data_IF_075164246925
#
_entry.id   IF_075164246925
#
_cell.length_a   1.000
_cell.length_b   1.000
_cell.length_c   1.000
_cell.angle_alpha   90.00
_cell.angle_beta   90.00
_cell.angle_gamma   90.00
#
_symmetry.space_group_name_H-M   'P 1'
#
loop_
_entity.id
_entity.type
_entity.pdbx_description
1 polymer ?
#
# COMPACT_ATOMS: atom_id res chain seq x y z
N UNK A 1 -10.44 31.07 -11.22
CA UNK A 1 -11.61 30.04 -11.68
C UNK A 1 -11.05 29.15 -10.47
N UNK A 2 -12.02 28.83 -9.96
CA UNK A 2 -12.12 28.15 -8.88
C UNK A 2 -12.10 26.08 -9.66
N UNK A 3 -11.22 25.34 -9.74
CA UNK A 3 -11.28 24.50 -9.83
C UNK A 3 -12.03 23.57 -9.61
N UNK A 4 -13.14 22.59 -10.59
CA UNK A 4 -14.09 22.02 -9.83
C UNK A 4 -13.53 20.88 -8.67
N UNK A 5 -14.00 20.61 -7.24
CA UNK A 5 -13.41 20.10 -6.50
C UNK A 5 -13.05 18.95 -7.14
N UNK A 6 -11.92 18.03 -6.50
CA UNK A 6 -11.93 16.53 -7.70
C UNK A 6 -12.58 15.82 -6.48
N UNK A 7 -13.56 16.16 -6.22
CA UNK A 7 -13.66 15.51 -4.85
C UNK A 7 -13.90 13.97 -3.75
N UNK A 8 -13.45 13.86 -3.01
CA UNK A 8 -12.88 12.42 -2.45
C UNK A 8 -13.91 11.58 -2.67
N UNK A 9 -14.11 10.09 -2.85
CA UNK A 9 -15.42 9.75 -3.10
C UNK A 9 -14.78 8.19 -2.49
N UNK A 10 -15.80 7.67 -1.96
CA UNK A 10 -15.54 5.98 -1.16
C UNK A 10 -16.69 5.47 -1.59
N UNK A 11 -16.09 4.48 -2.04
CA UNK A 11 -16.81 3.67 -2.57
C UNK A 11 -16.19 1.90 -2.31
N UNK A 12 -16.75 0.40 -2.34
CA UNK A 12 -16.74 -0.56 -2.20
C UNK A 12 -16.85 -1.16 -3.38
N UNK A 13 -16.07 -2.76 -3.51
CA UNK A 13 -16.35 -4.11 -4.10
C UNK A 13 -16.58 -4.77 -3.21
N UNK A 14 -17.63 -6.14 -3.97
CA UNK A 14 -17.73 -6.87 -3.44
C UNK A 14 -16.95 -8.12 -3.97
N UNK A 15 -16.08 -8.71 -3.12
CA UNK A 15 -15.25 -9.77 -3.68
C UNK A 15 -15.64 -11.40 -3.03
N UNK A 16 -14.58 -12.05 -3.37
CA UNK A 16 -14.62 -13.60 -3.32
C UNK A 16 -13.39 -13.91 -3.16
N UNK A 17 -13.88 -14.88 -1.75
CA UNK A 17 -12.47 -15.84 -1.40
C UNK A 17 -12.76 -16.72 -0.61
N UNK A 18 -11.85 -18.02 -0.31
CA UNK A 18 -12.34 -19.33 -0.19
C UNK A 18 -13.66 -19.86 0.50
N UNK A 19 -13.87 -18.69 1.87
CA UNK A 19 -14.89 -18.70 2.85
C UNK A 19 -16.24 -17.91 2.82
N UNK A 20 -16.34 -17.14 1.62
CA UNK A 20 -17.51 -16.36 0.60
C UNK A 20 -17.20 -14.96 0.81
N UNK A 21 -17.99 -14.25 0.85
CA UNK A 21 -18.38 -12.71 -0.08
C UNK A 21 -17.44 -12.09 1.34
N UNK A 22 -16.83 -11.00 0.85
CA UNK A 22 -16.68 -9.59 1.54
C UNK A 22 -16.47 -8.92 1.09
N UNK A 23 -16.35 -7.22 1.62
CA UNK A 23 -16.53 -6.17 0.87
C UNK A 23 -15.04 -5.64 1.20
N UNK A 24 -14.32 -4.81 -0.29
CA UNK A 24 -13.48 -3.88 0.17
C UNK A 24 -13.53 -3.04 -0.37
N UNK A 25 -12.92 -1.61 -0.07
CA UNK A 25 -13.58 -0.37 0.39
C UNK A 25 -12.31 0.55 -0.54
N UNK A 26 -12.76 0.97 -1.43
CA UNK A 26 -11.74 2.26 -1.57
C UNK A 26 -12.36 3.40 -1.58
N UNK A 27 -10.87 4.30 -1.95
CA UNK A 27 -11.32 5.97 -2.30
C UNK A 27 -10.98 6.22 -3.31
N UNK A 28 -11.55 7.48 -4.45
CA UNK A 28 -10.56 7.67 -5.59
C UNK A 28 -11.25 9.39 -5.56
N UNK A 29 -10.04 10.10 -6.23
CA UNK A 29 -9.57 10.89 -6.61
C UNK A 29 -9.89 11.78 -8.09
N UNK A 30 -10.12 12.66 -8.42
CA UNK A 30 -10.05 13.11 -10.23
C UNK A 30 -11.71 12.86 -10.62
N UNK A 31 -11.55 12.79 -12.11
CA UNK A 31 -12.87 12.78 -12.98
C UNK A 31 -12.91 11.30 -12.89
N UNK A 32 -14.35 11.02 -12.45
CA UNK A 32 -14.53 9.15 -12.40
C UNK A 32 -14.27 8.41 -14.00
N UNK A 33 -14.46 9.00 -14.62
CA UNK A 33 -14.57 8.77 -16.61
C UNK A 33 -13.11 9.28 -16.60
N UNK A 34 -12.20 9.50 -15.81
CA UNK A 34 -10.66 9.44 -16.89
C UNK A 34 -10.25 8.19 -17.08
N UNK A 35 -9.82 8.18 -17.82
CA UNK A 35 -9.51 6.58 -18.27
C UNK A 35 -8.16 6.12 -18.18
N UNK A 36 -7.51 7.69 -17.82
CA UNK A 36 -5.74 7.12 -16.74
C UNK A 36 -6.09 6.86 -15.23
N UNK A 37 -6.20 5.86 -15.43
CA UNK A 37 -6.36 5.33 -13.72
C UNK A 37 -5.24 5.09 -13.21
N UNK A 38 -5.06 5.49 -11.68
CA UNK A 38 -3.79 4.94 -10.85
C UNK A 38 -4.22 4.29 -9.94
N UNK A 39 -4.10 2.87 -9.78
CA UNK A 39 -4.43 2.18 -8.54
C UNK A 39 -3.52 2.31 -7.19
N UNK A 40 -3.19 2.60 -6.38
CA UNK A 40 -2.35 3.18 -5.33
C UNK A 40 -2.71 2.33 -3.80
N UNK A 41 -1.77 0.90 -3.85
CA UNK A 41 -2.23 0.37 -2.92
C UNK A 41 -1.33 -0.11 -1.61
N UNK A 42 -1.81 0.00 -0.35
CA UNK A 42 -1.09 0.26 0.83
C UNK A 42 -0.05 -0.73 1.36
N UNK A 43 0.53 -0.24 2.58
CA UNK A 43 1.56 -1.71 3.00
C UNK A 43 0.89 -2.19 4.61
N UNK A 44 1.36 -3.40 4.59
CA UNK A 44 0.80 -4.61 5.58
C UNK A 44 -0.35 -4.38 6.40
N UNK A 45 0.11 -3.26 7.82
CA UNK A 45 -1.20 -2.72 8.33
C UNK A 45 -1.62 -1.07 8.37
N UNK A 46 -1.23 -0.82 7.07
CA UNK A 46 -1.43 0.25 6.85
C UNK A 46 -3.05 0.15 5.75
N UNK A 47 -3.61 1.52 5.19
CA UNK A 47 -4.98 1.58 4.17
C UNK A 47 -4.51 2.26 3.95
N UNK A 48 -5.84 2.89 2.59
CA UNK A 48 -5.50 3.73 1.48
C UNK A 48 -5.06 4.85 1.65
N UNK A 49 -5.20 5.55 2.79
CA UNK A 49 -5.75 7.16 2.96
C UNK A 49 -4.08 7.98 3.17
N UNK A 50 -2.77 6.81 3.20
CA UNK A 50 -1.82 7.09 3.54
C UNK A 50 -1.39 7.53 2.05
N UNK A 51 -1.92 7.53 0.72
CA UNK A 51 -1.67 7.91 -0.30
C UNK A 51 -2.67 9.54 -0.62
N UNK A 52 -3.11 9.87 0.44
CA UNK A 52 -3.79 11.26 0.22
C UNK A 52 -3.34 12.74 -0.21
N UNK A 53 -2.14 12.75 -0.25
CA UNK A 53 -1.64 13.67 -0.99
C UNK A 53 -0.85 13.31 -2.13
N UNK A 54 -0.42 12.69 -2.19
CA UNK A 54 -0.11 11.62 -3.72
C UNK A 54 -1.51 11.52 -4.84
N UNK A 55 -2.39 11.15 -4.50
CA UNK A 55 -3.83 11.02 -4.73
C UNK A 55 -4.34 12.88 -5.56
N UNK A 56 -4.67 13.67 -4.87
CA UNK A 56 -4.53 14.96 -4.68
C UNK A 56 -3.91 15.27 -5.70
N UNK A 57 -2.12 15.19 -5.67
CA UNK A 57 -1.73 15.73 -6.39
C UNK A 57 -1.77 14.99 -8.03
N UNK A 58 -1.89 14.07 -8.19
CA UNK A 58 -2.38 13.05 -9.29
C UNK A 58 -3.78 13.76 -9.96
N UNK A 59 -4.99 13.73 -9.21
CA UNK A 59 -6.57 14.06 -9.42
C UNK A 59 -6.83 14.98 -10.33
N UNK A 60 -5.67 15.99 -11.01
CA UNK A 60 -6.13 16.84 -12.27
C UNK A 60 -5.68 15.92 -13.84
N UNK A 61 -4.99 15.22 -13.70
CA UNK A 61 -4.05 14.16 -14.69
C UNK A 61 -4.76 12.60 -14.88
N UNK A 62 -5.45 12.02 -13.47
CA UNK A 62 -5.62 10.96 -13.04
C UNK A 62 -6.83 10.91 -12.55
N UNK A 63 -7.40 9.55 -12.91
CA UNK A 63 -8.79 8.78 -11.97
C UNK A 63 -7.77 7.98 -10.67
N UNK A 64 -7.43 8.25 -9.57
CA UNK A 64 -6.64 8.01 -8.90
C UNK A 64 -7.59 6.50 -7.84
N UNK A 65 -7.19 5.93 -7.46
CA UNK A 65 -8.02 4.87 -6.58
C UNK A 65 -7.13 4.34 -5.75
N UNK A 66 -7.33 4.44 -4.46
CA UNK A 66 -6.86 3.90 -3.04
C UNK A 66 -7.45 2.94 -2.48
N UNK A 67 -7.56 1.05 -2.58
CA UNK A 67 -8.22 0.33 -1.58
C UNK A 67 -7.75 0.03 -1.02
N UNK A 68 -8.42 0.26 -0.04
CA UNK A 68 -8.16 -0.74 1.21
C UNK A 68 -8.09 -1.79 1.25
N UNK A 69 -6.76 -3.06 1.47
CA UNK A 69 -6.59 -4.59 1.05
C UNK A 69 -7.35 -5.16 2.20
N UNK A 70 -8.51 -6.13 2.18
CA UNK A 70 -9.32 -6.99 3.22
C UNK A 70 -8.47 -6.87 4.32
N UNK A 71 -9.53 -6.70 5.89
CA UNK A 71 -8.42 -7.07 7.13
C UNK A 71 -8.08 -5.49 6.93
N UNK A 72 -8.23 -4.04 6.13
CA UNK A 72 -7.48 -3.09 6.71
C UNK A 72 -8.50 -1.80 6.67
N UNK A 73 -8.38 -0.91 7.11
CA UNK A 73 -8.85 0.57 7.23
C UNK A 73 -10.64 0.51 7.16
N UNK A 74 -11.28 0.70 6.03
CA UNK A 74 -12.74 0.19 5.41
C UNK A 74 -13.52 -0.95 5.27
N UNK A 75 -12.29 -1.60 5.22
CA UNK A 75 -12.20 -3.02 4.15
C UNK A 75 -12.65 -4.26 5.41
N UNK A 76 -13.92 -5.05 4.72
CA UNK A 76 -14.20 -6.15 6.14
C UNK A 76 -13.07 -7.04 6.34
N UNK A 77 -13.35 -7.46 8.00
CA UNK A 77 -12.67 -8.03 8.66
C UNK A 77 -12.63 -10.01 8.22
N UNK A 78 -11.81 -10.36 7.68
CA UNK A 78 -12.75 -12.01 7.31
C UNK A 78 -12.84 -12.69 9.06
N UNK A 79 -13.68 -13.90 8.32
CA UNK A 79 -13.90 -14.61 9.49
C UNK A 79 -12.58 -15.64 9.92
N UNK A 80 -12.43 -16.44 8.57
CA UNK A 80 -11.24 -17.23 8.51
C UNK A 80 -9.71 -16.46 8.30
N UNK A 81 -9.04 -16.09 9.27
CA UNK A 81 -7.73 -15.31 9.50
C UNK A 81 -6.89 -16.20 8.70
N UNK A 82 -6.72 -17.06 7.88
CA UNK A 82 -6.18 -17.84 7.42
C UNK A 82 -6.29 -17.56 6.05
N UNK A 83 -7.17 -17.13 5.28
CA UNK A 83 -7.66 -16.64 4.44
C UNK A 83 -6.51 -15.61 4.06
N UNK A 84 -6.10 -14.48 4.40
CA UNK A 84 -5.18 -13.61 4.38
C UNK A 84 -3.67 -13.66 4.11
N UNK A 85 -3.94 -13.64 2.91
CA UNK A 85 -3.04 -14.02 1.66
C UNK A 85 -2.56 -13.12 0.19
N UNK A 86 -1.81 -13.56 -0.58
CA UNK A 86 -1.43 -12.95 -1.52
C UNK A 86 -2.33 -13.60 -2.82
N UNK A 87 -2.52 -14.97 -2.99
CA UNK A 87 -4.19 -15.39 -3.62
C UNK A 87 -5.35 -14.43 -3.82
N UNK A 88 -5.57 -14.43 -2.32
CA UNK A 88 -6.59 -13.31 -2.17
C UNK A 88 -6.40 -12.07 -2.72
N UNK A 89 -5.75 -11.43 -1.97
CA UNK A 89 -4.85 -9.73 -2.15
C UNK A 89 -5.04 -9.23 -3.86
N UNK A 90 -4.67 -10.60 -4.67
CA UNK A 90 -4.40 -10.52 -5.61
C UNK A 90 -6.08 -10.31 -6.78
N UNK A 91 -6.67 -11.64 -6.56
CA UNK A 91 -7.96 -11.84 -6.63
C UNK A 91 -8.62 -10.64 -6.32
N UNK A 92 -8.79 -10.01 -5.64
CA UNK A 92 -9.85 -9.15 -4.76
C UNK A 92 -8.94 -7.36 -5.77
N UNK A 93 -7.81 -7.62 -5.97
CA UNK A 93 -7.07 -6.82 -6.82
C UNK A 93 -7.70 -6.48 -8.02
N UNK A 94 -7.81 -8.01 -8.47
CA UNK A 94 -8.20 -7.50 -10.32
C UNK A 94 -10.09 -7.60 -10.30
N UNK A 95 -10.56 -8.17 -9.46
CA UNK A 95 -11.92 -7.25 -9.20
C UNK A 95 -12.25 -6.01 -8.97
N UNK A 96 -12.03 -5.38 -8.07
CA UNK A 96 -11.72 -3.83 -8.30
C UNK A 96 -11.42 -3.55 -9.60
N UNK A 97 -9.94 -3.67 -10.08
CA UNK A 97 -9.63 -3.42 -11.81
C UNK A 97 -10.58 -3.48 -12.74
N UNK A 98 -11.24 -4.66 -12.98
CA UNK A 98 -12.04 -4.82 -13.46
C UNK A 98 -13.80 -3.85 -13.14
N UNK A 99 -14.36 -3.72 -11.73
CA UNK A 99 -15.05 -3.05 -11.42
C UNK A 99 -15.19 -1.30 -11.92
N UNK A 100 -13.38 -0.87 -12.26
CA UNK A 100 -13.20 0.37 -12.65
C UNK A 100 -13.80 0.49 -13.51
N UNK A 101 -13.65 -0.36 -14.83
CA UNK A 101 -13.70 -0.57 -16.30
C UNK A 101 -13.19 0.21 -17.19
N UNK A 102 -12.11 -0.08 -17.12
CA UNK A 102 -10.81 0.21 -17.63
C UNK A 102 -10.44 -0.91 -18.45
N UNK A 103 -9.14 -0.69 -18.77
CA UNK A 103 -8.48 -2.19 -20.18
C UNK A 103 -7.19 -1.78 -19.01
N UNK A 104 -6.16 -0.90 -18.94
CA UNK A 104 -5.09 -0.42 -18.14
C UNK A 104 -5.43 0.20 -16.96
N UNK A 105 -4.35 0.28 -15.89
CA UNK A 105 -3.70 1.17 -15.06
C UNK A 105 -2.52 1.18 -14.81
N UNK A 106 -2.03 2.51 -13.97
CA UNK A 106 -0.73 2.47 -13.45
C UNK A 106 -0.60 1.80 -12.08
N UNK A 107 0.06 1.39 -11.47
CA UNK A 107 -0.10 0.91 -10.13
C UNK A 107 1.19 1.78 -9.56
N UNK A 108 0.62 2.08 -8.45
CA UNK A 108 1.44 2.40 -7.47
C UNK A 108 1.68 1.55 -5.90
N UNK A 109 2.37 0.70 -5.49
CA UNK A 109 2.24 -0.40 -4.39
C UNK A 109 3.49 -0.07 -3.21
N UNK A 110 3.28 0.30 -2.19
CA UNK A 110 4.05 0.29 -1.01
C UNK A 110 4.17 -0.90 -0.28
N UNK A 111 5.16 -1.71 0.05
CA UNK A 111 5.54 -2.61 0.74
C UNK A 111 4.72 -4.07 0.19
N UNK A 112 3.67 -4.43 0.95
CA UNK A 112 2.64 -5.35 0.42
C UNK A 112 1.68 -5.20 -0.63
N UNK A 113 1.60 -3.77 -1.22
CA UNK A 113 0.81 -3.23 -2.30
C UNK A 113 1.76 -3.38 -3.44
N UNK A 114 2.81 -3.35 -2.97
CA UNK A 114 4.05 -3.66 -4.36
C UNK A 114 4.28 -4.61 -4.65
N UNK A 115 4.39 -5.68 -4.14
CA UNK A 115 4.41 -7.06 -3.88
C UNK A 115 3.01 -7.99 -5.08
N UNK A 116 1.94 -7.22 -4.26
CA UNK A 116 0.65 -7.47 -5.02
C UNK A 116 0.47 -6.69 -6.51
N UNK A 117 1.50 -6.06 -6.35
CA UNK A 117 1.45 -5.19 -7.80
C UNK A 117 2.69 -5.98 -9.01
N UNK A 118 3.70 -6.25 -8.11
CA UNK A 118 4.69 -7.40 -8.69
C UNK A 118 3.88 -8.40 -9.40
N UNK A 119 2.97 -9.42 -8.38
CA UNK A 119 2.14 -10.52 -8.97
C UNK A 119 1.25 -10.11 -9.94
N UNK A 120 0.62 -9.16 -9.81
CA UNK A 120 -0.12 -9.01 -11.44
C UNK A 120 0.44 -9.10 -12.55
N UNK A 121 1.54 -8.36 -12.31
CA UNK A 121 2.48 -7.13 -13.33
C UNK A 121 3.25 -8.50 -14.28
N UNK A 122 3.54 -9.28 -13.23
CA UNK A 122 4.36 -10.40 -13.99
C UNK A 122 3.05 -11.51 -14.82
N UNK A 123 1.89 -11.55 -14.60
CA UNK A 123 1.06 -12.46 -15.24
C UNK A 123 0.38 -12.31 -16.75
N UNK A 124 0.72 -13.29 -17.47
CA UNK A 124 0.28 -12.60 -19.13
C UNK A 124 -1.32 -11.84 -19.20
N UNK A 125 -1.03 -10.95 -20.28
CA UNK A 125 -2.58 -9.98 -20.55
C UNK A 125 -2.85 -9.11 -19.18
N UNK A 126 -1.48 -8.85 -18.41
CA UNK A 126 -1.89 -7.90 -17.13
C UNK A 126 -2.42 -6.50 -17.56
N UNK A 127 -3.23 -6.39 -17.00
CA UNK A 127 -3.67 -4.96 -17.11
C UNK A 127 -3.01 -4.03 -16.45
N UNK A 128 -1.66 -3.80 -15.52
CA UNK A 128 -0.59 -2.97 -14.96
C UNK A 128 0.18 -2.28 -16.04
N UNK A 129 0.11 -1.13 -16.86
CA UNK A 129 0.73 -0.33 -17.69
C UNK A 129 1.88 -0.27 -17.10
N UNK A 130 2.28 0.53 -16.02
CA UNK A 130 3.10 1.30 -15.09
C UNK A 130 2.69 0.27 -14.35
N UNK A 131 4.24 0.40 -13.70
CA UNK A 131 4.64 -0.13 -11.84
C UNK A 131 5.55 0.64 -11.27
N UNK A 132 4.96 1.10 -10.03
CA UNK A 132 5.74 2.07 -8.62
C UNK A 132 5.66 0.72 -7.57
N UNK A 133 7.23 0.97 -7.44
CA UNK A 133 7.39 -0.09 -6.18
C UNK A 133 7.99 0.62 -5.16
N UNK A 134 7.40 1.06 -3.84
CA UNK A 134 7.29 2.03 -3.41
C UNK A 134 8.55 1.02 -1.86
N UNK A 135 9.43 0.87 -1.71
CA UNK A 135 10.34 0.48 -0.63
C UNK A 135 10.19 -1.46 -0.69
N UNK A 136 9.84 -1.54 -2.11
CA UNK A 136 10.05 -3.11 -1.88
C UNK A 136 10.67 -3.62 -2.72
N UNK A 137 11.02 -5.17 -2.99
CA UNK A 137 11.76 -5.86 -4.09
C UNK A 137 11.39 -7.07 -4.33
N UNK A 138 12.58 -7.80 -5.27
CA UNK A 138 12.00 -9.42 -5.28
C UNK A 138 12.50 -10.36 -4.32
N UNK A 139 12.50 -9.65 -3.36
CA UNK A 139 13.49 -10.97 -1.77
C UNK A 139 12.71 -9.90 -0.96
N UNK A 140 11.97 -11.34 -0.21
CA UNK A 140 11.54 -10.69 1.30
C UNK A 140 12.18 -11.53 2.26
N UNK A 141 13.13 -10.63 3.10
CA UNK A 141 13.64 -11.29 4.18
C UNK A 141 13.15 -11.97 4.99
N UNK A 142 13.69 -13.65 5.91
CA UNK A 142 13.12 -13.99 6.54
C UNK A 142 13.44 -13.07 7.99
N UNK A 143 14.24 -12.62 8.00
CA UNK A 143 14.03 -11.71 9.00
C UNK A 143 13.66 -10.83 9.41
N UNK A 144 12.91 -9.83 8.05
CA UNK A 144 12.08 -8.63 7.69
C UNK A 144 10.90 -9.58 8.02
N UNK A 145 10.34 -10.49 7.96
CA UNK A 145 9.26 -11.14 8.04
C UNK A 145 9.26 -11.71 9.45
N UNK A 146 10.36 -12.35 10.49
CA UNK A 146 10.15 -12.60 11.62
C UNK A 146 10.43 -11.31 12.68
N UNK A 147 10.38 -9.91 12.23
CA UNK A 147 10.60 -9.08 12.50
C UNK A 147 8.93 -8.35 12.45
N UNK A 148 8.90 -8.54 11.27
CA UNK A 148 6.92 -8.23 11.43
C UNK A 148 6.01 -9.29 12.11
N UNK A 149 6.55 -10.39 12.06
CA UNK A 149 5.43 -10.81 13.16
C UNK A 149 5.63 -10.85 14.90
N UNK A 150 6.30 -10.01 15.05
CA UNK A 150 6.41 -9.40 16.29
C UNK A 150 5.81 -8.52 16.95
N UNK A 151 5.22 -7.71 16.05
CA UNK A 151 4.68 -6.24 16.37
C UNK A 151 2.84 -6.39 15.88
N UNK A 152 3.24 -7.23 14.28
CA UNK A 152 1.46 -7.45 13.87
C UNK A 152 0.59 -8.26 14.59
N UNK A 153 -0.68 -7.68 14.67
CA UNK A 153 -1.77 -8.17 15.78
C UNK A 153 -1.38 -7.65 17.12
N UNK A 154 -1.07 -7.16 17.05
CA UNK A 154 -1.05 -6.26 18.46
C UNK A 154 -1.86 -4.97 18.88
N UNK A 155 -2.26 -4.39 17.56
CA UNK A 155 -3.17 -3.44 17.69
C UNK A 155 -3.84 -2.71 18.90
N UNK A 156 -2.80 -2.07 19.30
CA UNK A 156 -3.10 -1.32 20.59
C UNK A 156 -4.24 -0.44 20.50
N UNK A 157 -4.99 -0.41 22.03
CA UNK A 157 -5.83 0.98 21.92
C UNK A 157 -5.73 1.80 22.81
N UNK A 158 -6.13 2.84 22.59
CA UNK A 158 -5.72 4.18 22.57
C UNK A 158 -6.88 5.13 23.66
N UNK A 159 -6.78 5.37 24.87
CA UNK A 159 -7.63 6.47 25.32
C UNK A 159 -8.12 7.69 25.13
N UNK A 160 -7.18 8.35 24.10
CA UNK A 160 -7.43 9.58 23.63
C UNK A 160 -6.47 9.35 22.23
N UNK A 161 -6.76 10.25 21.12
CA UNK A 161 -6.38 10.85 19.47
C UNK A 161 -5.10 11.42 20.00
N UNK A 162 -4.69 11.84 20.90
CA UNK A 162 -3.03 12.53 21.40
C UNK A 162 -2.29 10.75 21.81
N UNK A 163 -2.39 10.25 22.40
CA UNK A 163 -1.95 9.31 22.68
C UNK A 163 -1.88 8.15 21.54
N UNK A 164 -2.93 7.51 21.11
CA UNK A 164 -2.91 7.69 19.15
C UNK A 164 -1.82 7.67 18.48
N UNK A 165 -1.83 9.22 18.45
CA UNK A 165 -0.51 10.36 17.69
C UNK A 165 0.63 10.14 18.16
N UNK A 166 0.83 10.20 19.11
CA UNK A 166 2.04 9.99 19.95
C UNK A 166 2.59 8.06 19.86
N UNK A 167 1.73 7.14 19.48
CA UNK A 167 2.06 6.01 19.05
C UNK A 167 2.27 5.56 17.84
N UNK A 168 1.40 6.50 16.94
CA UNK A 168 1.82 6.43 15.10
C UNK A 168 3.35 7.02 15.09
N UNK A 169 3.41 8.24 15.45
CA UNK A 169 4.92 9.27 15.60
C UNK A 169 5.70 7.67 15.87
N UNK A 170 5.56 7.64 17.02
CA UNK A 170 7.05 6.39 17.10
C UNK A 170 7.13 4.90 16.49
N UNK A 171 5.76 4.45 15.69
CA UNK A 171 6.12 3.38 14.99
C UNK A 171 6.35 3.47 14.02
N UNK A 172 6.02 4.57 13.23
CA UNK A 172 6.05 5.17 11.77
C UNK A 172 7.40 6.07 12.00
N UNK A 173 8.28 6.35 13.02
CA UNK A 173 9.48 6.97 12.53
C UNK A 173 10.04 6.86 11.48
N UNK A 174 10.61 5.68 11.05
CA UNK A 174 11.22 5.07 9.84
C UNK A 174 10.79 6.07 8.51
N UNK A 175 9.42 6.73 8.44
CA UNK A 175 9.04 7.07 7.30
C UNK A 175 9.58 8.37 6.87
N UNK A 176 10.42 8.55 8.14
CA UNK A 176 11.12 9.93 7.53
C UNK A 176 10.54 11.32 8.15
N UNK A 177 11.04 12.55 7.78
CA UNK A 177 10.29 13.21 8.18
C UNK A 177 8.98 14.01 8.15
N UNK A 178 7.94 13.66 8.69
CA UNK A 178 6.78 14.17 8.17
C UNK A 178 6.45 15.62 9.24
N UNK A 179 5.76 16.21 8.55
CA UNK A 179 4.92 17.35 9.16
C UNK A 179 3.87 17.81 10.68
N UNK A 180 3.88 18.08 11.03
CA UNK A 180 2.63 17.55 11.99
C UNK A 180 1.14 17.21 11.71
N UNK A 181 0.53 18.43 10.56
CA UNK A 181 -0.47 17.73 9.68
C UNK A 181 -0.49 16.20 9.34
N UNK A 182 0.79 15.94 8.58
CA UNK A 182 0.62 15.10 7.91
C UNK A 182 0.80 13.46 8.85
N UNK A 183 1.28 13.79 10.20
CA UNK A 183 0.89 12.91 11.27
C UNK A 183 -0.05 12.83 11.79
N UNK A 184 -0.78 13.62 11.92
CA UNK A 184 -2.27 13.92 12.34
C UNK A 184 -3.26 13.08 11.56
N UNK A 185 -2.89 13.58 10.11
CA UNK A 185 -3.68 12.81 9.10
C UNK A 185 -3.34 11.29 9.06
N UNK A 186 -2.22 10.77 9.76
CA UNK A 186 -2.16 9.38 9.77
C UNK A 186 -2.23 9.26 10.56
N UNK A 187 -2.81 9.17 11.93
CA UNK A 187 -3.16 8.78 13.53
C UNK A 187 -4.76 8.99 12.66
N UNK A 188 -5.53 9.93 12.27
CA UNK A 188 -6.92 9.97 12.15
C UNK A 188 -7.50 8.87 11.09
N UNK A 189 -6.66 8.36 10.18
CA UNK A 189 -7.32 7.28 9.48
C UNK A 189 -6.64 5.74 9.60
N UNK A 190 -5.12 5.98 10.81
CA UNK A 190 -4.94 4.38 10.94
C UNK A 190 -5.49 4.02 12.19
N UNK A 191 -7.05 4.79 13.04
CA UNK A 191 -7.50 4.21 13.98
C UNK A 191 -8.81 5.19 14.11
N UNK A 192 -9.85 4.18 14.81
CA UNK A 192 -11.46 4.28 14.69
C UNK A 192 -11.62 4.78 16.19
N UNK A 193 -13.07 5.61 16.55
CA UNK A 193 -13.26 5.37 17.94
C UNK A 193 -13.92 4.54 18.38
N UNK A 194 -14.21 3.85 19.42
CA UNK A 194 -15.08 2.54 20.16
C UNK A 194 -15.41 3.14 21.61
N UNK A 195 -16.50 2.34 21.42
CA UNK A 195 -17.44 3.14 22.51
C UNK A 195 -17.42 2.07 23.49
N UNK A 196 -17.87 2.40 24.68
CA UNK A 196 -18.19 1.42 25.71
C UNK A 196 -17.98 2.17 27.03
N UNK A 197 -17.85 1.79 28.39
CA UNK A 197 -17.04 2.28 29.82
C UNK A 197 -15.77 2.70 29.29
N UNK A 198 -15.56 3.90 29.42
CA UNK A 198 -14.40 4.87 29.18
C UNK A 198 -13.44 4.32 27.34
N UNK A 199 -14.24 4.65 26.98
CA UNK A 199 -14.10 4.58 25.32
C UNK A 199 -13.52 5.16 24.55
N UNK A 200 -12.40 5.04 23.72
CA UNK A 200 -11.11 5.43 23.05
C UNK A 200 -10.68 4.98 21.86
N UNK A 201 -9.94 5.14 20.94
CA UNK A 201 -9.80 4.11 19.54
C UNK A 201 -8.85 3.51 19.78
N UNK A 202 -9.24 2.65 18.64
CA UNK A 202 -7.84 1.00 18.28
C UNK A 202 -7.76 1.05 17.04
N UNK A 203 -6.95 0.15 16.51
CA UNK A 203 -6.08 0.34 15.40
C UNK A 203 -6.81 -0.06 14.02
N UNK A 204 -7.51 0.25 12.76
CA UNK A 204 -8.52 0.04 11.66
C UNK A 204 -7.73 -1.20 10.91
N UNK A 205 -6.80 -2.42 11.32
CA UNK A 205 -7.15 -3.54 10.54
C UNK A 205 -7.07 -4.43 11.81
N UNK A 206 -7.25 -5.73 11.43
CA UNK A 206 -7.49 -6.89 11.85
C UNK A 206 -6.68 -7.95 12.96
N UNK A 207 -6.78 -7.55 13.98
CA UNK A 207 -5.61 -8.28 14.77
C UNK A 207 -5.17 -9.57 14.24
N UNK A 208 -6.08 -10.50 13.68
CA UNK A 208 -6.24 -11.73 13.12
C UNK A 208 -5.38 -11.66 12.27
N UNK A 209 -5.01 -10.74 11.78
CA UNK A 209 -3.54 -10.89 10.59
C UNK A 209 -2.28 -11.13 10.92
N UNK A 210 -1.92 -11.21 12.57
CA UNK A 210 -0.94 -11.96 13.22
C UNK A 210 -1.00 -13.51 13.62
N UNK A 211 -2.35 -13.84 13.24
CA UNK A 211 -3.00 -15.14 13.46
C UNK A 211 -1.68 -15.92 12.09
N UNK A 212 -1.66 -15.07 11.09
CA UNK A 212 -1.44 -15.83 9.56
C UNK A 212 0.01 -15.96 10.10
N UNK A 213 0.88 -14.91 10.66
CA UNK A 213 2.61 -14.39 10.66
C UNK A 213 2.90 -15.64 11.38
N UNK A 214 1.91 -15.68 12.74
CA UNK A 214 2.41 -16.69 14.11
C UNK A 214 2.04 -18.39 13.53
N UNK A 215 1.29 -18.71 12.40
CA UNK A 215 0.80 -20.05 12.40
C UNK A 215 2.17 -20.25 11.18
N UNK A 216 2.63 -19.73 10.20
CA UNK A 216 3.59 -19.63 9.33
C UNK A 216 5.00 -19.53 9.79
N UNK A 217 5.87 -19.45 10.13
CA UNK A 217 7.32 -18.80 10.98
C UNK A 217 7.40 -19.19 9.82
N UNK A 218 8.15 -18.24 8.80
CA UNK A 218 9.62 -18.35 8.02
C UNK A 218 10.92 -17.77 8.18
N UNK A 219 11.57 -18.69 7.69
CA UNK A 219 13.00 -19.20 8.32
C UNK A 219 13.96 -19.17 7.62
N UNK A 220 13.54 -18.89 5.93
CA UNK A 220 14.53 -18.92 4.59
C UNK A 220 13.41 -17.53 3.90
N UNK A 221 14.42 -16.94 3.60
CA UNK A 221 14.06 -15.79 2.51
C UNK A 221 13.15 -16.02 1.32
N UNK A 222 12.28 -15.50 0.80
CA UNK A 222 11.35 -15.66 -0.13
C UNK A 222 11.57 -14.96 -1.40
N UNK A 223 12.47 -15.84 -2.33
CA UNK A 223 12.53 -15.37 -3.78
C UNK A 223 11.32 -15.14 -4.88
N UNK A 224 11.38 -13.57 -5.02
CA UNK A 224 10.58 -13.13 -6.01
C UNK A 224 10.98 -12.57 -7.18
N UNK A 225 12.57 -13.06 -7.63
CA UNK A 225 13.19 -12.82 -8.75
C UNK A 225 12.29 -13.64 -9.74
N UNK A 226 12.20 -14.56 -10.07
CA UNK A 226 11.07 -15.27 -11.17
C UNK A 226 9.92 -14.65 -11.58
N UNK A 227 9.20 -14.01 -10.39
CA UNK A 227 8.49 -12.62 -10.76
C UNK A 227 8.46 -11.73 -11.26
N UNK A 228 9.67 -10.79 -10.49
CA UNK A 228 10.08 -9.65 -11.35
C UNK A 228 10.91 -9.87 -12.53
N UNK A 229 11.60 -11.29 -13.18
CA UNK A 229 11.99 -11.21 -14.79
C UNK A 229 10.51 -10.87 -15.45
N UNK A 230 9.64 -11.40 -15.01
CA UNK A 230 8.71 -11.48 -16.02
C UNK A 230 7.40 -9.94 -15.90
N UNK A 231 8.03 -9.21 -15.43
CA UNK A 231 7.44 -7.97 -15.36
C UNK A 231 7.94 -7.41 -16.59
N UNK A 232 6.63 -6.98 -17.63
CA UNK A 232 7.09 -6.16 -19.27
C UNK A 232 6.87 -5.11 -19.02
N UNK A 233 6.70 -4.15 -17.58
CA UNK A 233 5.94 -2.79 -18.13
C UNK A 233 7.03 -1.97 -17.76
N UNK A 234 7.16 -0.42 -18.02
CA UNK A 234 7.50 0.50 -17.00
C UNK A 234 7.84 0.22 -15.60
N UNK A 235 9.22 0.09 -15.19
CA UNK A 235 9.18 0.23 -13.75
C UNK A 235 9.60 1.00 -13.00
N UNK A 236 9.24 2.03 -12.40
CA UNK A 236 10.30 2.78 -10.97
C UNK A 236 10.13 2.24 -9.58
N UNK A 237 11.55 2.00 -8.65
CA UNK A 237 11.88 1.30 -7.66
C UNK A 237 12.09 2.54 -6.85
N UNK A 238 11.51 2.92 -5.80
CA UNK A 238 11.75 3.85 -4.76
C UNK A 238 12.36 3.07 -3.63
N UNK A 239 13.75 3.88 -3.18
CA UNK A 239 13.87 2.85 -1.84
C UNK A 239 14.08 4.20 -0.64
N UNK A 240 14.07 3.99 0.42
CA UNK A 240 14.19 4.75 1.79
C UNK A 240 15.83 4.88 1.73
N UNK A 241 16.38 5.37 2.07
CA UNK A 241 18.21 5.80 2.18
C UNK A 241 18.85 4.51 3.40
N UNK A 242 17.34 4.61 4.05
CA UNK A 242 17.74 4.08 5.59
C UNK A 242 16.88 2.76 6.00
N UNK A 243 16.53 2.19 4.59
CA UNK A 243 15.60 1.67 4.66
C UNK A 243 16.02 -0.38 5.15
N UNK A 244 15.25 -0.65 6.29
CA UNK A 244 15.95 -2.15 6.47
C UNK A 244 15.05 -3.17 5.89
N UNK A 245 14.05 -3.08 4.93
CA UNK A 245 13.63 -3.78 4.28
C UNK A 245 13.90 -3.60 3.11
N UNK A 246 14.19 -2.84 2.27
CA UNK A 246 14.78 -3.52 0.99
C UNK A 246 16.41 -3.08 0.91
N UNK A 247 16.82 -4.30 1.14
CA UNK A 247 18.56 -4.03 0.91
C UNK A 247 19.09 -3.05 -0.53
N UNK A 248 20.29 -2.04 -0.20
CA UNK A 248 20.60 -1.33 -1.31
C UNK A 248 21.03 -2.46 -2.49
N UNK A 249 22.09 -3.07 -2.08
CA UNK A 249 22.33 -4.28 -2.92
C UNK A 249 20.95 -5.00 -4.15
N UNK A 250 19.98 -5.73 -3.73
CA UNK A 250 18.73 -6.33 -4.19
C UNK A 250 17.96 -4.65 -5.00
N UNK A 251 17.99 -3.48 -4.31
CA UNK A 251 17.62 -2.23 -5.46
C UNK A 251 18.68 -2.05 -6.49
N UNK A 252 20.08 -2.27 -6.07
CA UNK A 252 20.99 -2.00 -7.50
C UNK A 252 20.47 -2.83 -8.72
N UNK A 253 20.57 -4.36 -7.77
CA UNK A 253 19.96 -5.18 -8.86
C UNK A 253 19.18 -5.25 -9.69
N UNK A 254 17.82 -4.48 -9.38
CA UNK A 254 16.46 -4.34 -9.35
C UNK A 254 16.79 -3.69 -10.80
N UNK A 255 17.75 -2.55 -10.83
CA UNK A 255 17.99 -1.86 -12.27
C UNK A 255 18.91 -2.19 -12.84
N UNK A 256 19.24 -3.40 -13.06
CA UNK A 256 19.61 -4.06 -14.24
C UNK A 256 18.85 -5.84 -14.03
N UNK A 257 18.15 -5.87 -13.84
CA UNK A 257 17.25 -7.41 -14.34
C UNK A 257 15.78 -6.78 -14.15
N UNK A 258 15.30 -7.92 -14.83
CA UNK A 258 13.84 -7.54 -15.51
C UNK A 258 13.52 -6.62 -15.83
N UNK A 259 12.58 -5.73 -15.58
CA UNK A 259 12.50 -4.38 -15.81
C UNK A 259 12.95 -3.83 -16.42
N UNK A 260 14.22 -3.84 -15.54
CA UNK A 260 15.66 -2.89 -15.34
C UNK A 260 14.87 -1.06 -14.73
N UNK A 261 14.51 -1.45 -13.30
CA UNK A 261 13.41 -0.24 -12.99
C UNK A 261 14.68 0.86 -13.14
N UNK A 262 13.91 2.07 -13.32
CA UNK A 262 14.40 3.58 -13.14
C UNK A 262 14.13 3.12 -11.53
N UNK A 263 15.58 3.75 -10.49
CA UNK A 263 15.60 3.98 -9.18
C UNK A 263 15.51 5.25 -8.36
N UNK A 264 14.98 5.73 -7.89
CA UNK A 264 15.19 6.54 -6.87
C UNK A 264 15.44 6.33 -5.44
N UNK A 265 16.52 6.88 -4.82
CA UNK A 265 16.74 6.66 -2.61
C UNK A 265 16.23 8.28 -2.43
N UNK A 266 15.67 7.98 -1.50
CA UNK A 266 15.53 9.02 -0.24
C UNK A 266 16.12 8.94 0.77
N UNK A 267 16.72 9.90 0.76
CA UNK A 267 17.81 10.37 1.80
C UNK A 267 17.17 10.63 3.14
N UNK A 268 17.21 10.40 4.58
CA UNK A 268 16.40 10.52 5.67
C UNK A 268 15.22 9.68 5.89
N UNK A 269 14.69 8.58 5.56
CA UNK A 269 14.05 8.02 4.68
C UNK A 269 13.88 6.31 5.10
N UNK A 270 13.48 5.62 5.88
CA UNK A 270 13.81 4.15 5.82
C UNK A 270 12.28 3.42 4.95
N UNK A 271 11.75 2.27 5.95
CA UNK A 271 10.89 1.70 5.53
C UNK A 271 9.53 2.21 5.70
N UNK A 272 8.51 3.01 4.97
CA UNK A 272 8.91 3.36 3.62
C UNK A 272 8.85 4.72 3.22
N UNK A 273 9.07 5.54 2.47
CA UNK A 273 8.67 6.65 1.65
C UNK A 273 7.16 6.84 1.74
N UNK A 274 6.75 7.87 2.42
CA UNK A 274 4.93 8.09 2.87
C UNK A 274 4.16 8.64 1.40
N UNK A 275 5.34 9.40 0.58
CA UNK A 275 4.72 9.67 -0.63
C UNK A 275 3.50 11.02 -0.17
N UNK A 276 4.26 11.24 0.81
CA UNK A 276 3.45 12.71 1.12
C UNK A 276 4.09 14.22 1.38
N UNK A 277 5.56 13.82 0.83
CA UNK A 277 6.75 15.29 0.41
C UNK A 277 6.72 15.42 -0.93
N UNK A 278 6.53 16.89 -1.12
CA UNK A 278 6.78 17.12 -2.92
C UNK A 278 7.36 16.92 -3.74
N UNK A 279 8.51 16.28 -3.34
CA UNK A 279 9.91 15.91 -4.23
C UNK A 279 9.23 14.08 -4.44
N UNK A 280 9.39 13.72 -3.33
CA UNK A 280 8.84 12.00 -3.79
C UNK A 280 7.49 11.99 -4.34
N UNK A 281 6.48 12.89 -4.26
CA UNK A 281 5.58 12.93 -5.35
C UNK A 281 5.85 13.27 -6.56
N UNK A 282 6.62 13.68 -6.94
CA UNK A 282 6.85 14.60 -8.35
C UNK A 282 7.79 13.73 -8.47
N UNK A 283 8.52 12.74 -8.31
CA UNK A 283 8.90 11.69 -8.83
C UNK A 283 8.39 10.41 -9.28
N UNK A 284 7.20 9.85 -8.98
CA UNK A 284 5.92 9.46 -8.83
C UNK A 284 5.00 10.26 -10.48
N UNK A 285 4.78 11.26 -10.07
CA UNK A 285 3.72 11.65 -11.05
C UNK A 285 4.62 11.96 -12.04
N UNK A 286 6.06 12.10 -12.55
CA UNK A 286 6.38 12.73 -13.71
C UNK A 286 6.71 11.37 -14.60
N UNK A 287 7.12 10.03 -13.78
CA UNK A 287 7.20 8.91 -14.02
C UNK A 287 5.66 8.20 -14.57
N UNK A 288 4.93 8.22 -14.22
CA UNK A 288 3.30 8.48 -14.44
C UNK A 288 3.07 8.95 -15.70
N UNK A 289 3.27 10.17 -15.87
CA UNK A 289 3.05 11.13 -16.90
C UNK A 289 3.67 10.49 -17.97
N UNK A 290 4.65 9.87 -17.99
CA UNK A 290 5.71 9.24 -19.13
C UNK A 290 5.50 8.55 -20.26
N UNK A 291 3.80 8.77 -20.28
CA UNK A 291 2.82 7.98 -21.46
C UNK A 291 1.67 8.45 -22.16
#
# INVERSE_FOLDING_TARGET
MQRPGHGVRERHVQCIGPHGLHRMAYTEWGAPDNPRVVVCVHGLTRNGRDFDDLAQALADDFRVVCPDVVGRGRSDWLAVKTDYGFPLYVADMITLIARLNVEQVSWVGTSMGGIIGMLVASQPHTPISRLVLNDVGPVITAVSLQRIAQYVGTAPRFPTMEVAEAYIRMVSAPFGPLTDAQWRHLTEFSVRPVGGPGGGFAMVYDPGLGEVFRAAPVNEDIDLWPVYERVACPTLALRGAESDLLERSTFLAMAEQGPRARTVEFAGVGHAPMLMDPEQIAVVRDFLMEG
#
